data_IF_777582732476
#
_entry.id   IF_777582732476
#
_cell.length_a   1.000
_cell.length_b   1.000
_cell.length_c   1.000
_cell.angle_alpha   90.00
_cell.angle_beta   90.00
_cell.angle_gamma   90.00
#
_symmetry.space_group_name_H-M   'P 1'
#
loop_
_entity.id
_entity.type
_entity.pdbx_description
1 polymer ?
#
# COMPACT_ATOMS: atom_id res chain seq x y z
N UNK A 1 -81.30 -2.41 -4.15
CA UNK A 1 -81.22 -1.17 -3.67
C UNK A 1 -80.88 -1.02 -2.21
N UNK A 2 -79.11 -0.20 -2.39
CA UNK A 2 -78.76 0.08 -1.12
C UNK A 2 -79.10 -0.37 0.47
N UNK A 3 -77.72 -1.05 0.81
CA UNK A 3 -77.45 -0.40 1.95
C UNK A 3 -75.87 -0.51 2.34
N UNK A 4 -75.15 0.09 2.86
CA UNK A 4 -73.47 0.15 2.95
C UNK A 4 -73.32 -0.64 4.73
N UNK A 5 -72.51 -1.45 5.29
CA UNK A 5 -72.23 -1.43 6.14
C UNK A 5 -70.32 -1.05 6.44
N UNK A 6 -70.25 0.11 6.57
CA UNK A 6 -68.12 0.18 7.06
C UNK A 6 -67.65 -1.09 8.29
N UNK A 7 -66.35 -1.12 7.57
CA UNK A 7 -65.53 -1.87 8.37
C UNK A 7 -64.39 -0.79 8.43
N UNK A 8 -64.06 -0.73 9.92
CA UNK A 8 -63.13 0.04 10.59
C UNK A 8 -61.49 -0.42 10.73
N UNK A 9 -60.52 0.11 9.99
CA UNK A 9 -59.14 0.58 9.61
C UNK A 9 -58.63 0.79 10.81
N UNK A 10 -58.30 0.04 11.33
CA UNK A 10 -57.02 0.02 13.20
C UNK A 10 -55.74 0.73 12.37
N UNK A 11 -55.74 1.90 12.26
CA UNK A 11 -53.97 2.64 12.41
C UNK A 11 -52.97 1.59 12.88
N UNK A 12 -52.15 1.16 12.38
CA UNK A 12 -50.48 0.75 12.55
C UNK A 12 -49.63 1.50 12.01
N UNK A 13 -49.37 3.20 13.01
CA UNK A 13 -48.64 3.78 12.35
C UNK A 13 -46.93 3.46 12.94
N UNK A 14 -46.21 2.38 12.30
CA UNK A 14 -45.09 2.10 12.28
C UNK A 14 -43.63 3.46 12.08
N UNK A 15 -43.92 3.91 13.40
CA UNK A 15 -42.50 4.72 13.37
C UNK A 15 -41.25 3.56 13.32
N UNK A 16 -40.39 4.12 12.28
CA UNK A 16 -38.96 3.27 11.42
C UNK A 16 -38.53 4.35 11.71
N UNK A 17 -37.93 4.68 13.08
CA UNK A 17 -36.88 5.38 13.82
C UNK A 17 -35.68 4.87 12.75
N UNK A 18 -35.40 5.78 11.69
CA UNK A 18 -34.29 5.86 11.14
C UNK A 18 -32.71 6.06 11.97
N UNK A 19 -32.23 5.36 12.45
CA UNK A 19 -30.46 5.05 12.98
C UNK A 19 -29.62 5.87 12.27
N UNK A 20 -29.56 7.37 11.88
CA UNK A 20 -28.65 7.42 11.39
C UNK A 20 -27.29 6.71 11.88
N UNK A 21 -26.48 6.00 11.25
CA UNK A 21 -25.55 5.46 11.80
C UNK A 21 -24.60 6.29 11.52
N UNK A 22 -23.63 6.95 12.34
CA UNK A 22 -22.13 7.94 12.12
C UNK A 22 -21.99 7.18 10.82
N UNK A 23 -21.16 7.90 9.63
CA UNK A 23 -20.08 7.67 9.21
C UNK A 23 -19.10 8.01 9.18
N UNK A 24 -18.45 6.86 10.02
CA UNK A 24 -16.80 7.44 10.24
C UNK A 24 -16.09 7.65 9.21
N UNK A 25 -15.63 9.08 9.31
CA UNK A 25 -14.99 9.76 8.52
C UNK A 25 -13.84 9.27 8.02
N UNK A 26 -13.58 7.99 7.16
CA UNK A 26 -12.68 7.46 6.59
C UNK A 26 -11.35 8.80 6.31
N UNK A 27 -10.28 8.52 6.94
CA UNK A 27 -9.31 9.75 6.21
C UNK A 27 -8.66 9.49 4.65
N UNK A 28 -8.60 10.43 4.20
CA UNK A 28 -8.20 10.18 2.88
C UNK A 28 -6.82 8.91 2.31
N UNK A 29 -7.58 7.89 1.52
CA UNK A 29 -6.85 6.28 1.40
C UNK A 29 -4.91 7.23 1.01
N UNK A 30 -4.38 6.19 1.28
CA UNK A 30 -2.76 6.65 0.97
C UNK A 30 -2.61 6.66 -0.40
N UNK A 31 -1.98 7.61 -1.21
CA UNK A 31 -2.27 7.69 -2.28
C UNK A 31 -0.14 7.09 -2.52
N UNK A 32 0.04 6.50 -3.01
CA UNK A 32 1.09 5.70 -3.98
C UNK A 32 1.36 6.68 -5.19
N UNK A 33 2.74 7.09 -4.68
CA UNK A 33 3.43 8.27 -5.77
C UNK A 33 3.84 7.26 -6.92
N UNK A 34 3.84 8.10 -8.53
CA UNK A 34 4.63 7.88 -9.33
C UNK A 34 5.48 8.85 -9.73
N UNK A 35 6.67 9.13 -10.67
CA UNK A 35 7.45 9.77 -11.20
C UNK A 35 6.24 11.15 -11.97
N UNK A 36 4.89 10.37 -12.17
CA UNK A 36 3.78 11.31 -13.19
C UNK A 36 3.00 12.10 -12.05
N UNK A 37 2.82 11.42 -11.13
CA UNK A 37 1.36 11.57 -10.18
C UNK A 37 2.64 12.43 -8.76
N UNK A 38 3.60 12.39 -8.93
CA UNK A 38 3.87 13.27 -7.96
C UNK A 38 3.44 14.47 -7.70
N UNK A 39 3.07 15.60 -6.68
CA UNK A 39 3.13 16.71 -6.29
C UNK A 39 4.01 17.76 -6.64
N UNK A 40 3.87 18.65 -6.92
CA UNK A 40 4.93 19.80 -7.45
C UNK A 40 5.95 20.07 -6.43
N UNK A 41 5.53 20.02 -4.82
CA UNK A 41 6.41 20.03 -3.99
C UNK A 41 6.87 18.75 -3.56
N UNK A 42 6.73 17.65 -3.61
CA UNK A 42 7.58 16.63 -3.84
C UNK A 42 8.04 16.15 -4.73
N UNK A 43 7.89 16.46 -6.18
CA UNK A 43 9.04 15.67 -7.29
C UNK A 43 10.67 16.24 -7.19
N UNK A 44 11.09 17.66 -6.71
CA UNK A 44 12.96 17.75 -6.18
C UNK A 44 13.37 16.47 -5.09
N UNK A 45 12.44 16.44 -3.88
CA UNK A 45 12.76 15.42 -3.17
C UNK A 45 12.74 13.99 -4.06
N UNK A 46 11.84 13.53 -4.49
CA UNK A 46 11.60 12.18 -5.25
C UNK A 46 13.00 12.38 -6.22
N UNK A 47 13.49 13.01 -7.23
CA UNK A 47 14.30 12.88 -8.34
C UNK A 47 15.47 13.00 -7.58
N UNK A 48 15.86 13.58 -6.66
CA UNK A 48 17.06 13.47 -5.57
C UNK A 48 17.19 11.77 -5.09
N UNK A 49 15.82 11.64 -4.36
CA UNK A 49 16.21 9.90 -4.17
C UNK A 49 16.35 9.35 -5.09
N UNK A 50 15.94 9.29 -6.36
CA UNK A 50 15.95 8.25 -7.19
C UNK A 50 17.15 8.36 -8.18
N UNK A 51 18.16 9.52 -8.42
CA UNK A 51 18.71 10.07 -8.75
C UNK A 51 20.30 8.96 -7.77
N UNK A 52 20.05 8.92 -6.20
CA UNK A 52 20.92 8.70 -5.43
C UNK A 52 20.92 6.44 -4.98
N UNK A 53 19.48 6.52 -5.13
CA UNK A 53 19.14 5.25 -5.56
C UNK A 53 19.31 4.39 -6.68
N UNK A 54 19.64 5.21 -7.55
CA UNK A 54 19.47 4.65 -9.33
C UNK A 54 20.11 3.22 -9.69
N UNK A 55 21.16 3.06 -8.98
CA UNK A 55 21.52 1.63 -9.03
C UNK A 55 21.31 0.27 -8.45
N UNK A 56 20.55 0.59 -7.24
CA UNK A 56 19.98 -0.76 -6.75
C UNK A 56 18.35 -1.06 -6.86
N UNK A 57 18.01 0.45 -7.28
CA UNK A 57 16.39 -0.05 -7.95
C UNK A 57 16.82 -0.41 -10.12
N UNK A 58 17.90 0.00 -10.49
CA UNK A 58 17.69 -0.53 -11.51
C UNK A 58 17.93 -2.00 -11.67
N UNK A 59 18.88 -2.44 -10.60
CA UNK A 59 18.45 -4.08 -10.53
C UNK A 59 17.42 -4.71 -9.59
N UNK A 60 16.68 -3.84 -9.09
CA UNK A 60 15.38 -4.51 -8.54
C UNK A 60 14.49 -4.57 -9.84
N UNK A 61 14.41 -3.49 -10.55
CA UNK A 61 13.23 -3.58 -11.47
C UNK A 61 13.69 -4.53 -12.61
N UNK A 62 15.00 -4.67 -12.85
CA UNK A 62 15.50 -5.56 -13.83
C UNK A 62 15.08 -7.16 -13.39
N UNK A 63 14.97 -7.29 -12.05
CA UNK A 63 14.77 -8.86 -11.71
C UNK A 63 13.36 -9.01 -11.29
N UNK A 64 12.26 -7.77 -11.14
CA UNK A 64 11.15 -7.83 -10.61
C UNK A 64 9.95 -8.78 -11.86
N UNK A 65 10.50 -9.20 -13.16
CA UNK A 65 9.66 -9.42 -14.00
C UNK A 65 9.53 -11.32 -13.36
N UNK A 66 11.41 -12.01 -13.22
CA UNK A 66 11.29 -13.21 -12.58
C UNK A 66 10.74 -12.50 -11.20
N UNK A 67 10.54 -12.18 -10.46
CA UNK A 67 9.85 -12.35 -9.20
C UNK A 67 7.86 -11.73 -9.31
N UNK A 68 7.64 -11.43 -10.24
CA UNK A 68 6.72 -11.51 -9.97
C UNK A 68 6.40 -12.91 -10.94
N UNK A 69 6.83 -13.57 -12.06
CA UNK A 69 6.80 -14.76 -11.87
C UNK A 69 6.66 -15.75 -11.04
N UNK A 70 7.24 -15.77 -10.22
CA UNK A 70 7.13 -16.74 -9.05
C UNK A 70 6.29 -16.35 -8.09
N UNK A 71 5.55 -15.36 -8.54
CA UNK A 71 4.28 -14.76 -7.56
C UNK A 71 3.39 -15.40 -8.25
N UNK A 72 2.96 -15.35 -9.13
CA UNK A 72 2.11 -15.74 -10.25
C UNK A 72 2.02 -17.11 -10.14
N UNK A 73 3.17 -17.89 -10.08
CA UNK A 73 3.38 -19.47 -9.93
C UNK A 73 2.57 -20.15 -8.66
N UNK A 74 2.11 -18.91 -7.79
CA UNK A 74 1.85 -19.45 -6.43
C UNK A 74 2.90 -19.25 -5.12
N UNK A 75 2.48 -19.06 -4.20
CA UNK A 75 4.12 -19.17 -2.82
C UNK A 75 3.58 -20.02 -2.42
N UNK A 76 4.52 -20.17 -1.56
CA UNK A 76 4.39 -21.47 -0.44
C UNK A 76 3.52 -20.71 0.81
N UNK A 77 3.10 -22.00 1.80
CA UNK A 77 2.40 -21.41 2.49
C UNK A 77 3.28 -20.33 3.73
N UNK A 78 2.88 -19.17 4.51
CA UNK A 78 3.92 -18.15 5.26
C UNK A 78 4.46 -17.16 4.12
N UNK A 79 5.25 -17.31 3.07
CA UNK A 79 5.81 -16.73 2.35
C UNK A 79 4.68 -15.27 1.79
N UNK A 80 5.37 -14.16 1.44
CA UNK A 80 5.35 -12.83 1.32
C UNK A 80 6.04 -12.17 0.21
N UNK A 81 4.94 -11.80 -0.93
CA UNK A 81 5.83 -11.13 -1.80
C UNK A 81 5.44 -9.53 -1.81
N UNK A 82 6.14 -8.93 -0.98
CA UNK A 82 6.39 -6.99 -0.51
C UNK A 82 6.92 -6.39 -1.73
N UNK A 83 6.73 -5.32 -2.09
CA UNK A 83 7.00 -4.20 -3.20
C UNK A 83 6.99 -3.07 -2.68
N UNK A 84 8.15 -2.23 -2.13
CA UNK A 84 8.64 -1.45 -1.74
C UNK A 84 8.11 0.23 -2.91
N UNK A 85 7.31 0.81 -2.45
CA UNK A 85 6.88 1.96 -3.07
C UNK A 85 6.61 3.36 -2.02
N UNK A 86 6.56 4.62 -2.47
CA UNK A 86 6.61 5.52 -2.35
C UNK A 86 4.84 5.96 -1.77
N UNK A 87 4.37 6.78 -0.69
CA UNK A 87 3.84 6.96 -0.11
C UNK A 87 3.33 8.80 0.14
N UNK A 88 2.71 9.57 -0.39
CA UNK A 88 2.23 10.63 0.21
C UNK A 88 2.29 10.54 1.50
N UNK A 89 3.26 11.61 2.57
CA UNK A 89 3.50 11.61 4.01
C UNK A 89 2.41 13.00 4.26
N UNK A 90 2.90 13.67 3.57
CA UNK A 90 2.68 15.65 3.45
C UNK A 90 2.73 16.27 1.93
N UNK A 91 1.84 17.34 2.09
CA UNK A 91 2.11 17.87 0.51
C UNK A 91 3.06 17.95 0.03
N UNK A 92 4.45 17.91 1.01
CA UNK A 92 5.85 18.59 0.55
C UNK A 92 6.84 17.51 0.69
N UNK A 93 5.60 16.02 1.56
CA UNK A 93 7.01 15.01 1.59
C UNK A 93 6.52 13.42 1.29
N UNK A 94 6.97 12.80 0.93
CA UNK A 94 6.38 10.99 1.48
C UNK A 94 7.53 10.51 2.28
N UNK A 95 7.29 9.08 1.97
CA UNK A 95 7.93 7.69 2.40
C UNK A 95 8.28 6.49 2.33
N UNK A 96 9.10 6.17 2.16
CA UNK A 96 8.82 4.64 1.48
C UNK A 96 8.47 3.60 2.36
N UNK A 97 6.80 2.47 1.61
CA UNK A 97 6.34 2.08 2.03
C UNK A 97 6.56 0.75 1.89
N UNK A 98 6.19 -0.63 2.92
CA UNK A 98 5.99 -1.99 1.85
C UNK A 98 4.83 -1.86 1.63
N UNK A 99 4.60 -2.77 0.32
CA UNK A 99 3.14 -3.40 0.14
C UNK A 99 3.00 -4.81 0.01
N UNK A 100 2.30 -5.76 0.64
CA UNK A 100 1.65 -7.19 0.41
C UNK A 100 1.17 -7.02 -0.62
N UNK A 101 1.56 -7.88 -1.62
CA UNK A 101 1.01 -8.51 -3.07
C UNK A 101 -0.13 -8.98 -2.95
N UNK A 102 -1.22 -8.82 -3.35
CA UNK A 102 -2.67 -9.85 -3.31
C UNK A 102 -2.73 -10.12 -4.32
N UNK A 103 -2.06 -9.08 -5.90
CA UNK A 103 -2.61 -9.83 -7.16
C UNK A 103 -2.19 -8.73 -7.87
N UNK A 104 -2.20 -8.99 -9.39
CA UNK A 104 -1.75 -8.00 -10.57
C UNK A 104 -3.22 -8.20 -11.61
N UNK A 105 -3.34 -7.08 -12.11
CA UNK A 105 -4.51 -7.20 -13.19
C UNK A 105 -3.99 -5.85 -14.26
N UNK A 106 -3.38 -6.70 -15.52
CA UNK A 106 -2.52 -6.65 -16.58
C UNK A 106 -1.18 -5.61 -16.10
N UNK A 107 -0.96 -4.39 -15.86
CA UNK A 107 -0.25 -3.52 -15.24
C UNK A 107 -0.32 -2.89 -13.80
N UNK A 108 -1.23 -3.45 -13.26
CA UNK A 108 -2.08 -2.74 -12.04
C UNK A 108 -1.44 -3.62 -10.83
N UNK A 109 -1.03 -3.47 -9.78
CA UNK A 109 -0.98 -4.16 -8.69
C UNK A 109 -1.92 -3.90 -7.43
N UNK A 110 -2.78 -5.06 -7.05
CA UNK A 110 -3.53 -4.57 -6.21
C UNK A 110 -2.74 -5.16 -4.60
N UNK A 111 -2.71 -4.81 -3.43
CA UNK A 111 -1.76 -5.25 -2.57
C UNK A 111 -2.45 -4.36 -1.14
N UNK A 112 -2.26 -4.51 -0.15
CA UNK A 112 -2.51 -4.28 1.46
C UNK A 112 -0.72 -3.63 1.74
N UNK A 113 -0.69 -2.13 1.61
CA UNK A 113 0.18 -1.36 2.52
C UNK A 113 0.10 -1.70 3.86
N UNK A 114 1.30 -1.69 4.14
CA UNK A 114 1.59 -2.51 5.62
C UNK A 114 1.98 -1.19 6.47
N UNK A 115 1.86 -0.84 7.84
CA UNK A 115 2.19 0.05 8.67
C UNK A 115 3.50 -0.11 8.70
N UNK A 116 3.95 1.30 9.22
CA UNK A 116 5.55 1.42 9.53
C UNK A 116 5.67 0.39 10.47
N UNK A 117 7.15 -0.55 10.66
CA UNK A 117 7.53 -1.35 10.98
C UNK A 117 8.05 -0.75 12.79
N UNK A 118 8.22 0.72 13.01
CA UNK A 118 8.19 1.22 13.97
C UNK A 118 7.43 2.13 15.00
N UNK A 119 5.82 1.90 13.91
CA UNK A 119 4.71 2.71 14.23
C UNK A 119 4.43 2.07 15.95
N UNK A 120 4.29 3.46 16.72
CA UNK A 120 3.75 2.78 18.33
C UNK A 120 2.46 2.33 18.55
N UNK A 121 1.71 2.36 17.35
CA UNK A 121 0.71 2.02 17.10
C UNK A 121 0.26 0.89 16.36
N UNK A 122 -0.02 -0.53 16.47
CA UNK A 122 -0.28 -1.47 14.91
C UNK A 122 -1.56 -1.11 14.96
N UNK A 123 -1.54 -0.16 13.34
CA UNK A 123 -2.52 -0.02 12.65
C UNK A 123 -2.66 -1.39 11.37
N UNK A 124 -3.74 -1.09 11.32
CA UNK A 124 -4.39 -2.35 10.11
C UNK A 124 -3.91 -1.76 8.81
N UNK A 125 -3.44 -2.76 7.94
CA UNK A 125 -3.01 -2.97 6.70
C UNK A 125 -4.00 -2.08 5.71
N UNK A 126 -3.97 -1.32 5.18
CA UNK A 126 -4.71 -0.87 4.20
C UNK A 126 -4.70 -1.00 2.51
N UNK A 127 -5.89 -1.61 1.79
CA UNK A 127 -5.75 -2.26 0.46
C UNK A 127 -5.54 -1.00 -0.05
N UNK A 128 -5.00 -0.78 -1.29
CA UNK A 128 -3.99 0.33 -2.01
C UNK A 128 -4.01 -0.49 -3.79
N UNK A 129 -4.18 0.11 -4.87
CA UNK A 129 -3.74 -0.40 -6.03
C UNK A 129 -2.98 0.74 -6.38
N UNK A 130 -1.90 0.51 -7.40
CA UNK A 130 -0.86 1.24 -8.18
C UNK A 130 -0.39 0.31 -9.42
N UNK A 131 0.05 1.21 -10.72
CA UNK A 131 0.87 0.64 -11.72
C UNK A 131 2.06 0.14 -11.24
N UNK A 132 2.58 -0.86 -11.82
CA UNK A 132 3.61 -1.20 -11.60
C UNK A 132 4.89 -0.23 -11.57
N UNK A 133 4.67 0.57 -12.33
CA UNK A 133 5.79 1.90 -12.90
C UNK A 133 5.99 2.58 -11.43
N UNK A 134 4.84 2.24 -10.36
CA UNK A 134 5.46 2.93 -8.88
C UNK A 134 6.57 2.12 -8.36
N UNK A 135 6.63 0.65 -8.25
CA UNK A 135 7.72 -0.30 -7.66
C UNK A 135 9.14 0.58 -7.77
N UNK A 136 9.46 0.63 -6.80
CA UNK A 136 11.48 0.83 -5.88
C UNK A 136 11.87 -0.24 -5.57
N UNK A 137 11.25 -1.29 -5.31
CA UNK A 137 12.34 -2.83 -4.76
C UNK A 137 11.29 -3.34 -4.98
N UNK A 138 11.36 -5.02 -4.55
CA UNK A 138 10.54 -6.19 -4.11
C UNK A 138 11.41 -6.81 -3.05
N UNK A 139 10.54 -7.04 -2.45
CA UNK A 139 11.31 -8.52 -1.72
C UNK A 139 10.35 -9.82 -1.43
N UNK A 140 10.79 -11.08 -1.63
CA UNK A 140 10.21 -12.08 -1.28
C UNK A 140 10.79 -13.09 -0.20
N UNK A 141 9.83 -12.44 0.95
CA UNK A 141 9.91 -12.92 2.30
C UNK A 141 9.47 -14.32 2.70
N UNK A 142 10.52 -15.19 2.82
CA UNK A 142 10.16 -16.36 3.08
C UNK A 142 9.48 -16.89 4.91
N UNK A 143 8.97 -17.33 4.88
CA UNK A 143 8.25 -17.76 6.26
C UNK A 143 9.25 -17.50 7.16
N UNK A 144 10.61 -18.57 6.77
CA UNK A 144 12.21 -18.87 7.90
C UNK A 144 12.52 -17.08 8.09
N UNK A 145 11.92 -16.37 7.51
CA UNK A 145 12.27 -14.88 7.48
C UNK A 145 13.55 -14.74 6.49
N UNK A 146 14.10 -15.61 5.59
CA UNK A 146 14.87 -15.36 4.66
C UNK A 146 14.50 -14.68 3.95
N UNK A 147 15.21 -13.72 2.71
CA UNK A 147 14.74 -12.55 2.22
C UNK A 147 15.32 -12.77 0.76
N UNK A 148 14.50 -13.04 -0.60
CA UNK A 148 15.22 -12.53 -1.89
C UNK A 148 14.90 -11.22 -2.17
N UNK A 149 16.13 -10.34 -3.05
CA UNK A 149 15.55 -9.25 -3.50
C UNK A 149 16.12 -7.92 -2.67
N UNK A 150 15.13 -7.08 -2.49
CA UNK A 150 15.63 -6.19 -1.17
C UNK A 150 17.07 -5.21 -1.84
N UNK A 151 16.88 -4.92 -2.49
CA UNK A 151 18.32 -4.49 -3.42
C UNK A 151 18.25 -2.88 -2.52
N UNK A 152 17.30 -2.23 -2.79
CA UNK A 152 17.53 -0.95 -2.17
C UNK A 152 17.66 -0.95 -0.40
N UNK A 153 16.70 -1.65 0.00
CA UNK A 153 16.61 -1.72 1.43
C UNK A 153 18.54 -2.31 2.28
N UNK A 154 18.42 -2.98 1.28
CA UNK A 154 20.26 -3.55 1.64
C UNK A 154 21.16 -2.39 1.57
N UNK A 155 20.99 -1.75 0.30
CA UNK A 155 21.86 -0.84 -0.07
C UNK A 155 21.34 0.17 0.85
N UNK A 156 20.58 0.69 1.38
CA UNK A 156 20.33 1.87 2.71
C UNK A 156 21.10 1.61 3.82
N UNK A 157 20.53 0.06 4.33
CA UNK A 157 21.11 -0.40 5.51
C UNK A 157 22.91 -0.88 5.61
N UNK A 158 23.23 -0.92 4.42
CA UNK A 158 24.75 -0.44 4.30
C UNK A 158 25.51 0.81 4.20
N UNK A 159 24.79 1.28 3.77
CA UNK A 159 24.97 3.21 3.53
C UNK A 159 24.97 3.69 5.36
N UNK A 160 23.68 2.90 5.62
CA UNK A 160 23.60 3.70 7.06
C UNK A 160 24.84 3.13 8.17
N UNK A 161 25.55 1.72 7.86
CA UNK A 161 26.24 0.93 8.76
C UNK A 161 27.27 1.60 8.15
N UNK A 162 27.76 1.91 7.40
CA UNK A 162 28.90 2.85 6.96
C UNK A 162 29.39 4.20 7.41
N UNK A 163 28.23 5.21 7.40
CA UNK A 163 28.11 6.27 8.22
C UNK A 163 28.30 5.84 9.70
N UNK A 164 28.10 5.12 10.74
CA UNK A 164 28.09 4.65 11.48
C UNK A 164 29.75 4.32 12.30
N UNK A 165 30.62 3.88 11.48
CA UNK A 165 31.69 3.19 11.65
C UNK A 165 32.21 4.78 12.10
N UNK A 166 33.62 4.59 13.38
CA UNK A 166 34.01 5.66 13.65
C UNK A 166 35.25 5.98 12.44
N UNK A 167 35.55 6.92 11.75
CA UNK A 167 36.90 6.86 11.41
C UNK A 167 37.68 7.04 12.37
N UNK A 168 38.65 5.95 12.55
CA UNK A 168 39.85 5.99 13.25
C UNK A 168 41.35 6.21 12.51
#
# INVERSE_FOLDING_TARGET
MKTSTSFARPLLAGAALLLALPTIAQGPAPVVLTADTAPAGVRPALTREEAALADPMREALRTLPQAKKKFLAGLPSGDQFLLSVRVIATDTSFRQASARVLGWHGNTVQALLLPPADAAVKAEPTPVSFPETAVVDWTLLRASGREEGNYVGRYIDTSKQMESLPFR
#
